data_IF_215287337573
#
_entry.id   IF_215287337573
#
_cell.length_a   1.000
_cell.length_b   1.000
_cell.length_c   1.000
_cell.angle_alpha   90.00
_cell.angle_beta   90.00
_cell.angle_gamma   90.00
#
_symmetry.space_group_name_H-M   'P 1'
#
loop_
_entity.id
_entity.type
_entity.pdbx_description
1 polymer ?
#
# COMPACT_ATOMS: atom_id res chain seq x y z
N UNK A 1 -17.46 -21.92 12.58
CA UNK A 1 -17.74 -20.44 12.53
C UNK A 1 -16.76 -19.21 13.70
N UNK A 2 -16.05 -18.59 13.43
CA UNK A 2 -14.95 -17.85 13.83
C UNK A 2 -15.84 -16.85 14.33
N UNK A 3 -15.97 -16.49 15.59
CA UNK A 3 -16.79 -15.43 15.74
C UNK A 3 -15.75 -14.09 15.45
N UNK A 4 -16.64 -13.01 15.32
CA UNK A 4 -15.84 -11.79 15.01
C UNK A 4 -14.77 -11.15 16.30
N UNK A 5 -14.10 -11.07 16.46
CA UNK A 5 -13.18 -10.80 17.98
C UNK A 5 -12.93 -9.54 17.99
N UNK A 6 -13.05 -8.42 19.03
CA UNK A 6 -12.89 -7.47 19.24
C UNK A 6 -11.17 -6.81 19.00
N UNK A 7 -11.32 -5.74 18.25
CA UNK A 7 -9.61 -5.68 17.88
C UNK A 7 -9.81 -4.13 18.71
N UNK A 8 -8.36 -4.06 19.36
CA UNK A 8 -8.22 -2.76 20.03
C UNK A 8 -6.88 -2.09 19.54
N UNK A 9 -6.28 -1.08 19.03
CA UNK A 9 -5.10 -0.56 18.26
C UNK A 9 -4.19 -0.66 19.70
N UNK A 10 -4.36 -0.64 21.01
CA UNK A 10 -3.74 -0.67 21.83
C UNK A 10 -2.80 -1.84 22.40
N UNK A 11 -3.55 -3.47 21.98
CA UNK A 11 -3.25 -4.16 21.97
C UNK A 11 -2.17 -4.45 20.50
N UNK A 12 -2.75 -4.05 19.42
CA UNK A 12 -2.13 -4.24 18.48
C UNK A 12 -0.98 -3.77 18.59
N UNK A 13 -0.32 -2.43 19.14
CA UNK A 13 0.60 -2.15 19.37
C UNK A 13 1.70 -2.63 20.10
N UNK A 14 1.11 -2.78 21.30
CA UNK A 14 2.10 -3.56 22.25
C UNK A 14 2.40 -5.06 21.85
N UNK A 15 1.57 -5.78 21.00
CA UNK A 15 1.80 -7.23 20.26
C UNK A 15 2.94 -6.91 18.90
N UNK A 16 2.72 -5.48 18.54
CA UNK A 16 3.90 -5.50 17.74
C UNK A 16 4.99 -5.26 18.66
N UNK A 17 5.42 -4.40 19.18
CA UNK A 17 6.73 -4.17 19.94
C UNK A 17 7.14 -5.29 20.58
N UNK A 18 6.49 -6.24 20.99
CA UNK A 18 6.54 -7.79 21.83
C UNK A 18 7.26 -8.69 20.62
N UNK A 19 6.47 -8.84 19.40
CA UNK A 19 7.14 -9.34 18.37
C UNK A 19 8.46 -8.44 17.31
N UNK A 20 8.38 -7.66 17.68
CA UNK A 20 10.17 -6.63 17.40
C UNK A 20 11.02 -7.00 18.06
N UNK A 21 10.80 -7.25 19.41
CA UNK A 21 11.91 -7.43 20.70
C UNK A 21 11.79 -9.25 20.63
N UNK A 22 11.49 -10.09 20.12
CA UNK A 22 11.34 -11.30 19.63
C UNK A 22 11.78 -11.71 18.36
N UNK A 23 12.42 -10.96 17.81
CA UNK A 23 12.56 -11.11 16.43
C UNK A 23 11.94 -11.55 15.19
N UNK A 24 10.47 -11.44 15.45
CA UNK A 24 9.58 -11.90 14.63
C UNK A 24 9.34 -11.03 13.23
N UNK A 25 9.53 -9.85 13.96
CA UNK A 25 9.21 -8.45 12.96
C UNK A 25 9.95 -7.95 12.78
N UNK A 26 10.46 -8.20 11.19
CA UNK A 26 11.87 -7.25 11.08
C UNK A 26 11.86 -5.85 10.98
N UNK A 27 11.82 -4.85 11.93
CA UNK A 27 11.70 -3.69 12.30
C UNK A 27 13.05 -2.77 13.31
N UNK A 28 13.65 -1.96 12.05
CA UNK A 28 14.77 -1.73 13.06
C UNK A 28 14.94 0.43 12.51
N UNK A 29 16.08 0.32 12.80
CA UNK A 29 16.60 1.82 12.49
C UNK A 29 16.59 1.93 10.91
N UNK A 30 16.05 3.12 10.10
CA UNK A 30 16.07 3.27 8.92
C UNK A 30 16.17 5.07 8.40
N UNK A 31 16.95 5.05 6.97
CA UNK A 31 17.66 6.01 7.08
C UNK A 31 16.87 6.90 5.55
N UNK A 32 16.01 7.89 5.71
CA UNK A 32 15.18 8.96 4.28
C UNK A 32 16.42 9.41 3.94
N UNK A 33 16.01 9.52 2.60
CA UNK A 33 16.75 10.73 1.61
C UNK A 33 15.32 11.58 0.86
N UNK A 34 15.81 12.75 0.84
CA UNK A 34 14.21 13.47 0.35
C UNK A 34 14.78 13.86 -1.35
N UNK A 35 13.46 14.00 -2.15
CA UNK A 35 13.84 14.46 -3.09
C UNK A 35 12.28 15.09 -3.54
N UNK A 36 12.74 16.05 -4.28
CA UNK A 36 11.17 16.55 -4.88
C UNK A 36 11.78 17.07 -6.44
N UNK A 37 10.82 16.48 -7.25
CA UNK A 37 10.58 16.93 -8.67
C UNK A 37 9.63 16.74 -9.39
N UNK A 38 9.08 18.16 -9.83
CA UNK A 38 8.06 18.71 -10.26
C UNK A 38 7.07 19.12 -9.69
N UNK A 39 7.47 19.35 -8.17
CA UNK A 39 6.65 19.67 -6.99
C UNK A 39 6.11 18.13 -6.24
N UNK A 40 6.33 16.86 -6.94
CA UNK A 40 5.89 15.56 -6.23
C UNK A 40 7.12 15.47 -5.12
N UNK A 41 6.94 15.07 -4.00
CA UNK A 41 7.61 14.41 -3.11
C UNK A 41 8.08 13.37 -3.00
N UNK A 42 9.54 12.91 -3.05
CA UNK A 42 10.19 11.37 -2.58
C UNK A 42 10.38 11.46 -1.72
N UNK A 43 9.98 10.06 -0.91
CA UNK A 43 11.24 9.61 0.60
C UNK A 43 11.48 8.29 -0.05
N UNK A 44 13.32 8.57 0.02
CA UNK A 44 14.10 6.92 -0.84
C UNK A 44 15.12 6.44 0.95
N UNK A 45 13.98 5.24 1.41
CA UNK A 45 14.41 5.24 2.50
C UNK A 45 15.14 3.63 2.97
N UNK A 46 16.21 3.49 3.25
CA UNK A 46 17.47 2.22 3.35
C UNK A 46 16.72 1.93 4.93
N UNK A 47 16.70 0.36 4.45
CA UNK A 47 15.82 -0.03 5.64
C UNK A 47 16.84 -1.75 5.70
N UNK A 48 17.45 -1.97 6.18
CA UNK A 48 19.20 -2.70 6.85
C UNK A 48 17.75 -3.83 7.43
N UNK A 49 16.91 -3.42 7.95
CA UNK A 49 15.90 -5.22 8.70
C UNK A 49 15.16 -5.79 7.55
N UNK A 50 15.28 -5.12 6.67
CA UNK A 50 14.47 -5.86 5.31
C UNK A 50 15.60 -7.12 4.40
N UNK A 51 16.66 -7.19 4.84
CA UNK A 51 17.73 -7.86 4.10
C UNK A 51 16.96 -9.11 4.06
N UNK A 52 16.67 -9.78 4.57
CA UNK A 52 15.99 -11.34 4.70
C UNK A 52 14.74 -11.25 4.28
N UNK A 53 14.05 -10.14 3.43
CA UNK A 53 12.65 -10.02 2.77
C UNK A 53 12.98 -11.36 1.54
N UNK A 54 12.11 -11.79 1.49
CA UNK A 54 12.17 -12.72 0.07
C UNK A 54 11.67 -11.63 -1.16
N UNK A 55 12.61 -12.10 -2.24
CA UNK A 55 12.21 -10.72 -2.68
C UNK A 55 11.14 -11.66 -4.32
N UNK A 56 10.96 -12.66 -4.26
CA UNK A 56 10.25 -12.77 -5.31
C UNK A 56 9.54 -13.62 -4.81
N UNK A 57 7.61 -14.07 -4.93
CA UNK A 57 6.85 -14.68 -4.71
C UNK A 57 7.32 -16.44 -5.22
N UNK A 58 8.49 -17.12 -5.55
CA UNK A 58 9.09 -18.16 -5.67
C UNK A 58 10.68 -18.41 -5.45
N UNK A 59 10.86 -17.42 -4.67
CA UNK A 59 12.04 -17.41 -3.53
C UNK A 59 11.78 -18.48 -2.42
N UNK A 60 11.19 -19.51 -2.28
CA UNK A 60 10.70 -20.07 -1.56
C UNK A 60 12.68 -21.05 -1.75
N UNK A 61 13.16 -20.49 -1.16
CA UNK A 61 13.85 -21.65 -0.24
C UNK A 61 13.44 -23.15 0.16
N UNK A 62 13.88 -24.16 -0.37
CA UNK A 62 13.22 -25.52 0.04
C UNK A 62 12.56 -25.37 1.91
N UNK A 63 10.80 -25.35 1.56
CA UNK A 63 10.39 -25.22 2.62
C UNK A 63 11.51 -25.50 4.03
N UNK A 64 11.83 -24.62 4.87
CA UNK A 64 12.28 -24.82 6.19
C UNK A 64 10.92 -25.27 7.10
N UNK A 65 11.09 -26.77 6.81
CA UNK A 65 9.27 -27.39 7.47
C UNK A 65 9.00 -26.78 8.76
N UNK A 66 9.89 -25.74 9.69
CA UNK A 66 9.52 -24.95 10.43
C UNK A 66 8.25 -23.82 10.14
N UNK A 67 8.39 -23.44 8.87
CA UNK A 67 7.67 -22.04 8.07
C UNK A 67 5.60 -22.32 7.83
N UNK A 68 5.33 -22.22 9.19
CA UNK A 68 3.40 -22.35 8.80
C UNK A 68 2.76 -21.32 7.83
N UNK A 69 2.24 -21.38 6.88
CA UNK A 69 1.64 -20.46 5.76
C UNK A 69 -0.03 -20.39 6.79
N UNK A 70 -0.27 -18.91 6.19
CA UNK A 70 -1.48 -18.27 6.83
C UNK A 70 -2.73 -19.38 6.52
N UNK A 71 -2.43 -20.19 5.49
CA UNK A 71 -3.43 -21.40 5.06
C UNK A 71 -3.19 -22.09 3.84
N UNK A 72 -3.87 -23.25 3.59
CA UNK A 72 -3.18 -24.06 2.71
C UNK A 72 -3.36 -23.28 0.98
N UNK A 73 -1.78 -23.11 0.23
CA UNK A 73 -1.64 -22.39 -0.56
C UNK A 73 -1.59 -21.00 -0.73
N UNK A 74 -1.18 -20.37 0.67
CA UNK A 74 -0.30 -19.05 1.26
C UNK A 74 0.92 -19.36 0.74
N UNK A 75 1.28 -18.09 -0.13
CA UNK A 75 2.82 -17.82 0.15
C UNK A 75 3.52 -16.75 1.12
N UNK A 76 2.36 -16.41 2.07
CA UNK A 76 2.56 -15.34 3.08
C UNK A 76 2.98 -16.59 4.69
N UNK A 77 3.60 -16.05 5.22
CA UNK A 77 4.05 -16.97 6.21
C UNK A 77 3.16 -16.33 7.70
N UNK A 78 2.99 -17.19 8.46
CA UNK A 78 2.58 -17.09 10.22
C UNK A 78 3.49 -17.28 10.66
N UNK A 79 4.54 -16.46 10.38
CA UNK A 79 5.75 -16.91 11.88
C UNK A 79 5.51 -17.12 13.25
N UNK A 80 4.06 -16.37 13.69
CA UNK A 80 4.03 -16.27 15.07
C UNK A 80 2.40 -16.51 15.11
N UNK A 81 1.67 -17.13 16.27
CA UNK A 81 0.50 -17.16 16.37
C UNK A 81 -0.13 -15.47 16.66
N UNK A 82 0.61 -15.03 17.68
CA UNK A 82 0.47 -13.34 17.72
C UNK A 82 0.31 -12.07 16.55
N UNK A 83 0.83 -13.00 15.81
CA UNK A 83 1.00 -12.28 14.48
C UNK A 83 -0.98 -11.96 13.85
N UNK A 84 -1.75 -13.16 13.96
CA UNK A 84 -2.97 -12.52 13.45
C UNK A 84 -3.66 -12.00 15.07
N UNK A 85 -4.30 -10.47 14.61
CA UNK A 85 -5.38 -9.77 15.56
C UNK A 85 -6.35 -10.18 15.86
N UNK A 86 -7.09 -10.45 14.59
CA UNK A 86 -8.57 -10.48 14.71
C UNK A 86 -9.40 -10.92 13.62
N UNK A 87 -10.25 -11.82 13.44
CA UNK A 87 -11.02 -11.86 12.17
C UNK A 87 -12.34 -10.60 12.33
N UNK A 88 -11.77 -9.89 10.91
CA UNK A 88 -12.40 -9.04 10.64
C UNK A 88 -13.56 -9.30 9.82
N UNK A 89 -13.92 -10.59 9.19
CA UNK A 89 -15.34 -10.88 8.93
C UNK A 89 -15.01 -12.46 8.61
N UNK A 90 -16.29 -12.94 8.58
CA UNK A 90 -15.93 -14.68 7.90
C UNK A 90 -15.31 -14.92 6.85
N UNK A 91 -14.57 -13.86 5.97
CA UNK A 91 -13.60 -14.53 4.56
C UNK A 91 -12.52 -13.52 5.06
N UNK A 92 -12.31 -12.61 6.24
CA UNK A 92 -10.82 -12.00 6.24
C UNK A 92 -10.61 -11.94 7.41
N UNK A 93 -9.17 -11.62 7.69
CA UNK A 93 -8.47 -11.60 9.00
C UNK A 93 -7.35 -10.41 9.05
N UNK A 94 -6.86 -10.00 10.16
CA UNK A 94 -6.00 -9.19 10.41
C UNK A 94 -5.20 -9.65 11.22
N UNK A 95 -3.73 -9.43 10.90
CA UNK A 95 -2.32 -10.00 10.86
C UNK A 95 -1.38 -8.38 10.49
N UNK A 96 -0.34 -8.69 11.65
CA UNK A 96 1.17 -7.52 11.64
C UNK A 96 1.73 -8.08 10.42
N UNK A 97 2.20 -7.04 9.84
CA UNK A 97 3.10 -6.96 8.72
C UNK A 97 4.80 -7.55 8.95
N UNK A 98 5.14 -9.21 8.91
CA UNK A 98 7.09 -8.88 9.42
C UNK A 98 7.77 -7.89 8.48
N UNK A 99 7.61 -7.15 8.20
CA UNK A 99 8.41 -6.59 6.96
C UNK A 99 7.58 -5.34 7.14
N UNK A 100 7.42 -4.67 7.79
CA UNK A 100 6.40 -3.54 8.10
C UNK A 100 7.56 -1.98 7.67
N UNK A 101 6.77 -1.20 6.58
CA UNK A 101 7.12 0.52 6.87
C UNK A 101 6.90 1.26 7.80
N UNK A 102 5.57 0.84 8.63
CA UNK A 102 5.28 1.70 10.11
C UNK A 102 4.88 0.55 10.84
N UNK A 103 5.16 1.64 12.25
CA UNK A 103 4.67 0.74 13.67
C UNK A 103 3.32 1.09 14.13
N UNK A 104 2.56 0.62 13.81
CA UNK A 104 2.68 -0.67 13.31
C UNK A 104 2.44 -0.88 11.72
N UNK A 105 2.54 -2.01 11.26
CA UNK A 105 1.47 -1.82 9.60
C UNK A 105 1.47 -3.46 10.14
N UNK A 106 -0.46 -3.33 9.39
CA UNK A 106 -1.11 -3.94 9.27
C UNK A 106 -1.18 -4.89 7.96
N UNK A 107 -1.73 -6.30 7.97
CA UNK A 107 -1.88 -7.02 6.17
C UNK A 107 -3.78 -7.54 6.83
N UNK A 108 -4.51 -7.41 5.91
CA UNK A 108 -5.61 -7.81 5.64
C UNK A 108 -5.78 -8.88 4.73
N UNK A 109 -6.21 -9.95 4.98
CA UNK A 109 -5.84 -11.08 4.31
C UNK A 109 -7.40 -11.70 4.59
N UNK A 110 -7.47 -12.52 3.03
CA UNK A 110 -8.53 -13.58 2.71
C UNK A 110 -8.17 -14.76 3.29
N UNK A 111 -9.48 -15.15 4.43
CA UNK A 111 -8.67 -16.47 4.78
C UNK A 111 -8.72 -17.33 3.69
N UNK A 112 -9.59 -17.46 2.75
CA UNK A 112 -9.64 -18.36 1.49
C UNK A 112 -7.81 -18.01 1.31
N UNK A 113 -6.93 -18.92 1.56
CA UNK A 113 -5.25 -18.43 0.80
C UNK A 113 -5.09 -18.76 -0.37
N UNK A 114 -6.27 -19.59 -1.30
CA UNK A 114 -6.24 -19.68 -2.50
C UNK A 114 -6.70 -18.27 -3.32
N UNK A 115 -7.08 -17.54 -2.62
CA UNK A 115 -7.87 -16.42 -3.22
C UNK A 115 -6.33 -15.53 -4.32
N UNK A 116 -6.16 -15.04 -4.64
CA UNK A 116 -5.27 -14.43 -5.79
C UNK A 116 -5.13 -13.09 -5.86
N UNK A 117 -3.54 -12.37 -5.49
CA UNK A 117 -3.68 -11.18 -5.82
C UNK A 117 -3.79 -10.45 -7.10
N UNK A 118 -3.55 -11.31 -8.25
CA UNK A 118 -4.19 -11.04 -9.26
C UNK A 118 -5.63 -10.75 -9.98
N UNK A 119 -6.62 -11.16 -8.96
CA UNK A 119 -8.17 -11.04 -9.23
C UNK A 119 -8.50 -8.99 -8.61
N UNK A 120 -9.75 -8.81 -8.77
CA UNK A 120 -10.27 -7.58 -8.57
C UNK A 120 -10.87 -7.91 -6.71
N UNK A 121 -10.72 -6.20 -6.03
CA UNK A 121 -11.06 -6.67 -5.05
C UNK A 121 -12.36 -6.79 -5.40
N UNK A 122 -13.03 -7.23 -4.11
CA UNK A 122 -15.06 -7.51 -4.02
C UNK A 122 -15.07 -6.83 -3.34
N UNK A 123 -16.70 -6.72 -3.23
CA UNK A 123 -17.01 -4.99 -2.76
C UNK A 123 -17.35 -5.77 -1.08
N UNK A 124 -17.23 -7.17 -0.55
CA UNK A 124 -16.90 -7.72 0.86
C UNK A 124 -15.37 -7.08 0.98
N UNK A 125 -14.20 -7.20 0.24
CA UNK A 125 -12.93 -6.80 0.18
C UNK A 125 -12.78 -5.52 0.80
N UNK A 126 -13.24 -4.76 -0.01
CA UNK A 126 -13.44 -3.10 -0.06
C UNK A 126 -14.23 -2.78 1.39
N UNK A 127 -15.02 -3.49 1.99
CA UNK A 127 -15.98 -2.98 2.64
C UNK A 127 -14.91 -3.38 4.30
N UNK A 128 -14.72 -4.69 4.18
CA UNK A 128 -13.37 -5.06 5.66
C UNK A 128 -12.33 -3.90 5.48
N UNK A 129 -12.09 -3.78 4.63
CA UNK A 129 -10.63 -2.52 4.64
C UNK A 129 -11.24 -1.02 4.87
N UNK A 130 -12.27 -0.55 4.34
CA UNK A 130 -13.14 0.51 4.77
C UNK A 130 -13.46 0.67 6.29
N UNK A 131 -14.19 -0.28 6.90
CA UNK A 131 -14.60 -0.54 7.82
C UNK A 131 -13.05 -1.01 8.66
N UNK A 132 -12.67 -1.22 8.81
CA UNK A 132 -11.14 -1.49 9.72
C UNK A 132 -10.41 0.21 9.41
N UNK A 133 -10.15 0.65 8.12
CA UNK A 133 -9.49 1.65 8.52
C UNK A 133 -10.28 3.13 9.41
N UNK A 134 -12.09 3.03 9.40
CA UNK A 134 -12.92 3.86 9.63
C UNK A 134 -12.98 3.55 11.01
N UNK A 135 -12.33 2.54 11.76
CA UNK A 135 -12.26 2.07 13.19
C UNK A 135 -11.26 2.34 13.80
N UNK A 136 -10.18 2.67 13.54
CA UNK A 136 -8.60 3.38 14.05
C UNK A 136 -9.05 4.92 14.39
N UNK A 137 -8.65 5.48 15.45
CA UNK A 137 -8.84 6.22 15.83
C UNK A 137 -8.45 7.65 15.39
N UNK A 138 -7.17 7.68 14.61
CA UNK A 138 -7.01 8.42 13.67
C UNK A 138 -6.84 8.03 11.99
N UNK A 139 -8.05 7.62 11.47
CA UNK A 139 -8.29 7.07 10.31
C UNK A 139 -7.08 7.68 9.16
N UNK A 140 -7.11 8.94 9.56
CA UNK A 140 -6.39 9.93 8.20
C UNK A 140 -5.27 9.75 8.99
N UNK A 141 -4.99 9.00 9.80
CA UNK A 141 -3.32 8.74 9.95
C UNK A 141 -2.25 7.87 8.77
N UNK A 142 -3.64 7.11 8.41
CA UNK A 142 -3.41 5.94 7.48
C UNK A 142 -3.95 5.74 6.06
N UNK A 143 -3.20 4.62 5.55
CA UNK A 143 -3.47 4.02 4.03
C UNK A 143 -3.65 2.98 4.01
N UNK A 144 -5.06 2.61 3.33
CA UNK A 144 -5.08 1.10 2.63
C UNK A 144 -3.95 0.96 1.12
N UNK A 145 -3.59 -0.09 1.22
CA UNK A 145 -2.77 -0.64 0.04
C UNK A 145 -3.62 -1.79 -0.81
N UNK A 146 -3.55 -1.45 -2.53
CA UNK A 146 -3.97 -3.06 -3.31
C UNK A 146 -2.88 -3.10 -4.05
N UNK A 147 -2.05 -3.88 -4.34
CA UNK A 147 -1.34 -3.93 -5.45
C UNK A 147 -1.76 -5.01 -6.20
N UNK A 148 -2.29 -4.85 -6.93
CA UNK A 148 -2.90 -6.31 -7.85
C UNK A 148 -2.01 -6.43 -9.20
N UNK A 149 -1.83 -7.71 -9.02
CA UNK A 149 -0.80 -8.64 -10.20
C UNK A 149 0.65 -8.03 -10.06
N UNK A 150 1.80 -8.87 -10.70
CA UNK A 150 2.85 -8.95 -10.44
C UNK A 150 3.40 -6.98 -11.27
N UNK A 151 3.23 -7.04 -12.15
CA UNK A 151 3.58 -5.32 -12.66
C UNK A 151 3.15 -4.09 -11.51
N UNK A 152 1.82 -4.77 -10.50
CA UNK A 152 1.58 -3.59 -9.87
C UNK A 152 3.12 -3.54 -8.47
N UNK A 153 3.97 -4.05 -8.26
CA UNK A 153 4.65 -4.15 -7.18
C UNK A 153 4.27 -5.51 -6.48
N UNK A 154 3.27 -6.21 -6.37
CA UNK A 154 2.73 -6.86 -5.21
C UNK A 154 4.07 -8.17 -5.31
N UNK A 155 4.02 -8.28 -3.92
CA UNK A 155 5.19 -9.21 -3.30
C UNK A 155 5.00 -10.76 -3.03
N UNK A 156 3.35 -10.69 -2.91
CA UNK A 156 2.80 -12.09 -2.68
C UNK A 156 1.31 -12.30 -3.50
N UNK A 157 1.10 -13.55 -3.30
CA UNK A 157 0.49 -14.47 -4.48
C UNK A 157 -0.90 -14.12 -3.86
N UNK A 158 -0.86 -14.53 -2.20
CA UNK A 158 -2.27 -14.67 -1.62
C UNK A 158 -2.87 -13.52 -1.64
N UNK A 159 -4.17 -13.17 -2.07
CA UNK A 159 -4.59 -12.16 -1.55
C UNK A 159 -4.59 -11.40 -0.36
N UNK A 160 -4.02 -9.80 -0.42
CA UNK A 160 -4.25 -9.10 0.95
C UNK A 160 -4.18 -7.69 0.03
N UNK A 161 -4.46 -6.60 1.40
CA UNK A 161 -4.59 -5.41 1.44
C UNK A 161 -3.57 -5.01 2.48
N UNK A 162 -2.48 -4.02 2.35
CA UNK A 162 -1.76 -3.26 3.42
C UNK A 162 -2.02 -2.07 3.89
N UNK A 163 -2.37 -2.06 5.51
CA UNK A 163 -3.27 -1.08 6.20
C UNK A 163 -1.56 -0.38 7.11
N UNK A 164 -1.29 0.65 6.32
CA UNK A 164 -0.21 1.59 7.10
C UNK A 164 0.14 3.18 7.41
N UNK A 165 0.33 3.40 8.29
CA UNK A 165 1.02 4.36 8.67
C UNK A 165 1.23 5.63 7.76
N UNK A 166 0.77 6.75 7.28
CA UNK A 166 0.82 7.65 6.38
C UNK A 166 1.56 8.79 7.31
N UNK A 167 2.49 9.60 7.22
CA UNK A 167 3.06 10.86 7.91
C UNK A 167 2.33 11.57 8.07
N UNK A 168 1.39 12.17 8.56
CA UNK A 168 0.92 13.29 8.98
C UNK A 168 1.22 14.91 9.77
N UNK A 169 1.58 15.38 9.04
CA UNK A 169 2.21 16.76 10.27
C UNK A 169 1.24 17.52 10.84
N UNK A 170 1.06 16.65 11.98
CA UNK A 170 0.13 18.28 12.90
C UNK A 170 1.31 18.93 13.16
N UNK A 171 2.57 18.74 13.42
CA UNK A 171 3.72 20.09 13.82
C UNK A 171 4.83 19.62 13.74
N UNK A 172 4.82 19.86 12.08
CA UNK A 172 6.31 20.10 11.56
C UNK A 172 7.61 18.79 11.48
N UNK A 173 7.38 18.20 12.70
CA UNK A 173 8.28 16.94 12.77
C UNK A 173 7.39 15.48 13.23
N UNK A 174 7.91 14.57 12.24
CA UNK A 174 7.44 13.30 12.17
C UNK A 174 7.86 12.84 13.64
N UNK A 175 7.12 11.54 13.97
CA UNK A 175 7.60 10.79 14.98
C UNK A 175 9.59 10.40 14.90
N UNK A 176 10.02 10.40 15.37
CA UNK A 176 11.28 10.62 15.84
C UNK A 176 11.90 11.87 15.23
N UNK A 177 11.50 13.02 15.30
CA UNK A 177 12.17 14.08 14.12
C UNK A 177 12.47 13.99 12.90
N UNK A 178 12.26 13.15 12.22
CA UNK A 178 11.81 13.29 10.66
C UNK A 178 11.05 13.98 9.86
N UNK A 179 11.34 14.67 8.60
CA UNK A 179 10.92 15.30 8.20
C UNK A 179 9.01 14.86 7.65
N UNK A 180 8.43 15.42 7.90
CA UNK A 180 7.16 15.21 7.85
C UNK A 180 6.52 15.28 6.18
N UNK A 181 6.29 14.20 5.74
CA UNK A 181 6.31 14.00 4.18
C UNK A 181 4.64 13.86 3.71
N UNK A 182 4.17 14.87 2.86
CA UNK A 182 2.61 14.96 2.57
C UNK A 182 2.71 14.03 1.40
N UNK A 183 1.75 12.95 1.82
CA UNK A 183 1.27 11.95 0.24
C UNK A 183 0.79 12.69 -0.83
N UNK A 184 1.48 13.06 -1.63
CA UNK A 184 0.30 13.78 -3.05
C UNK A 184 -0.96 12.77 -3.17
N UNK A 185 -2.17 13.00 -3.36
CA UNK A 185 -2.52 14.24 -3.37
C UNK A 185 -2.98 15.43 -2.26
N UNK A 186 -2.20 15.42 -1.49
CA UNK A 186 -2.65 16.04 0.18
C UNK A 186 -1.57 16.95 -0.26
N UNK A 187 -0.26 17.14 -0.51
CA UNK A 187 0.38 18.36 -1.17
C UNK A 187 -0.55 19.15 -1.84
N UNK A 188 -1.07 20.55 -1.41
CA UNK A 188 -1.49 21.37 -2.37
C UNK A 188 -3.14 22.33 -1.10
N UNK A 189 -3.49 21.38 -0.27
CA UNK A 189 -4.29 21.53 0.10
C UNK A 189 -4.63 22.76 1.17
N UNK A 190 -4.20 23.87 1.55
CA UNK A 190 -3.92 24.58 1.85
C UNK A 190 -5.03 25.96 1.16
N UNK A 191 -6.37 25.95 1.70
CA UNK A 191 -7.04 26.95 1.14
C UNK A 191 -6.79 28.48 1.19
N UNK A 192 -6.28 28.99 -0.13
CA UNK A 192 -5.79 30.26 0.07
C UNK A 192 -4.43 30.27 -0.70
N UNK A 193 -3.67 29.33 -1.06
CA UNK A 193 -2.31 29.78 -1.54
C UNK A 193 -2.16 28.71 -3.10
N UNK A 194 -2.05 29.79 -4.18
CA UNK A 194 -1.90 29.10 -5.43
C UNK A 194 -0.58 28.44 -5.70
N UNK A 195 -0.54 26.96 -4.86
CA UNK A 195 0.50 26.01 -5.21
C UNK A 195 0.71 25.75 -6.50
N UNK A 196 1.88 25.44 -6.93
CA UNK A 196 2.09 24.70 -8.08
C UNK A 196 1.60 23.19 -7.81
N UNK A 197 0.87 22.64 -9.00
CA UNK A 197 0.30 21.51 -8.66
C UNK A 197 1.54 20.71 -8.52
N UNK A 198 1.62 19.60 -8.22
CA UNK A 198 2.62 18.23 -8.59
C UNK A 198 2.52 17.55 -9.95
N UNK A 199 3.29 17.70 -10.26
CA UNK A 199 3.63 17.27 -11.98
C UNK A 199 3.89 15.71 -11.57
N UNK A 200 2.82 14.79 -11.59
CA UNK A 200 2.39 13.65 -11.56
C UNK A 200 2.79 12.65 -13.07
N UNK A 201 4.20 11.82 -12.61
CA UNK A 201 4.92 11.11 -13.98
C UNK A 201 3.83 10.37 -14.52
N UNK A 202 2.83 9.93 -14.24
CA UNK A 202 1.91 8.60 -14.34
C UNK A 202 0.55 8.83 -14.91
N UNK A 203 -0.73 8.40 -15.23
CA UNK A 203 -1.65 8.07 -15.26
C UNK A 203 -2.26 7.59 -13.89
N UNK A 204 -3.49 8.60 -13.46
CA UNK A 204 -4.02 7.89 -12.18
C UNK A 204 -5.75 8.30 -12.10
N UNK A 205 -6.35 7.45 -11.31
CA UNK A 205 -7.62 7.79 -11.29
C UNK A 205 -8.05 8.46 -9.22
N UNK A 206 -8.39 9.60 -9.55
CA UNK A 206 -8.97 10.15 -8.09
C UNK A 206 -9.67 10.43 -8.13
N UNK A 207 -10.78 9.98 -6.71
CA UNK A 207 -11.82 10.77 -6.13
C UNK A 207 -11.20 11.01 -4.95
N UNK A 208 -12.30 11.90 -4.34
CA UNK A 208 -11.82 13.07 -3.19
C UNK A 208 -13.37 12.90 -2.51
N UNK A 209 -13.53 12.09 -1.75
CA UNK A 209 -14.78 11.72 -0.77
C UNK A 209 -14.86 13.28 -0.14
N UNK A 210 -16.55 13.31 -0.35
CA UNK A 210 -16.83 14.44 0.48
C UNK A 210 -16.72 14.69 1.72
N UNK A 211 -16.13 16.10 2.57
CA UNK A 211 -16.08 15.99 3.95
C UNK A 211 -17.33 15.82 4.69
N UNK A 212 -17.17 15.01 5.15
CA UNK A 212 -18.61 14.72 6.50
C UNK A 212 -18.05 15.36 7.73
N UNK A 213 -18.98 15.80 8.77
CA UNK A 213 -19.01 16.87 9.62
C UNK A 213 -18.54 17.07 10.88
N UNK A 214 -16.62 16.09 10.80
CA UNK A 214 -15.59 16.40 11.95
C UNK A 214 -14.34 15.55 11.18
N UNK A 215 -14.34 14.87 10.08
CA UNK A 215 -13.08 13.61 9.79
C UNK A 215 -13.39 13.31 8.31
N UNK A 216 -13.10 13.56 7.41
CA UNK A 216 -13.03 13.26 6.09
C UNK A 216 -13.37 11.49 5.86
N UNK A 217 -14.47 11.75 5.23
CA UNK A 217 -14.86 10.30 4.91
C UNK A 217 -16.10 9.93 6.21
N UNK A 218 -15.63 9.84 7.10
CA UNK A 218 -16.39 9.18 8.31
C UNK A 218 -18.03 9.16 8.13
N UNK A 219 -18.26 7.79 8.20
CA UNK A 219 -19.96 7.81 8.01
C UNK A 219 -20.66 7.57 6.02
N UNK A 220 -19.46 7.69 5.32
CA UNK A 220 -19.78 6.66 4.08
C UNK A 220 -20.09 5.62 4.22
N UNK A 221 -20.85 4.99 3.41
CA UNK A 221 -20.77 3.65 3.02
C UNK A 221 -19.88 3.03 2.45
N UNK A 222 -19.49 1.55 2.67
CA UNK A 222 -18.34 1.21 1.94
C UNK A 222 -18.53 0.68 0.70
N UNK A 223 -20.20 0.85 0.07
CA UNK A 223 -20.64 0.41 -1.41
C UNK A 223 -20.07 1.71 -2.15
N UNK A 224 -20.56 2.88 -1.02
CA UNK A 224 -19.78 3.95 -2.24
C UNK A 224 -18.62 3.82 -2.71
N UNK A 225 -17.61 3.48 -1.47
CA UNK A 225 -16.17 3.16 -2.19
C UNK A 225 -15.67 2.25 -3.28
N UNK A 226 -16.72 0.97 -3.07
CA UNK A 226 -16.48 -0.01 -3.97
C UNK A 226 -17.24 0.36 -5.23
N UNK A 227 -18.51 1.07 -5.47
CA UNK A 227 -18.47 1.92 -6.31
C UNK A 227 -17.50 3.13 -7.17
N UNK A 228 -16.78 3.75 -6.63
CA UNK A 228 -15.81 4.25 -7.52
C UNK A 228 -14.63 2.97 -7.50
N UNK A 229 -13.88 2.44 -6.89
CA UNK A 229 -13.14 1.28 -6.62
C UNK A 229 -13.32 0.75 -8.24
N UNK A 230 -14.98 0.22 -8.63
CA UNK A 230 -14.91 -0.70 -9.43
C UNK A 230 -14.97 0.42 -10.98
N UNK A 231 -15.95 1.89 -10.62
CA UNK A 231 -15.66 2.52 -12.02
C UNK A 231 -13.99 2.25 -12.15
N UNK A 232 -13.40 3.19 -11.48
CA UNK A 232 -11.65 3.09 -11.51
C UNK A 232 -10.58 2.10 -12.34
N UNK A 233 -11.77 0.45 -11.83
CA UNK A 233 -11.12 -1.04 -12.54
C UNK A 233 -11.63 -0.59 -13.90
N UNK A 234 -12.22 -0.21 -14.26
CA UNK A 234 -13.29 -0.39 -15.90
C UNK A 234 -12.09 0.98 -16.55
N UNK A 235 -11.68 2.02 -15.93
CA UNK A 235 -10.82 2.81 -16.33
C UNK A 235 -9.52 2.46 -16.88
N UNK A 236 -9.00 1.86 -15.76
CA UNK A 236 -7.99 1.50 -15.70
C UNK A 236 -8.07 0.07 -17.03
N UNK A 237 -8.87 -0.31 -17.21
CA UNK A 237 -9.01 -1.61 -18.39
C UNK A 237 -8.79 -0.69 -19.81
N UNK A 238 -9.81 0.15 -19.72
CA UNK A 238 -9.77 0.86 -21.11
C UNK A 238 -8.29 1.42 -21.31
N UNK A 239 -7.73 2.00 -20.31
CA UNK A 239 -6.33 2.97 -20.24
C UNK A 239 -5.40 1.88 -20.64
N UNK A 240 -5.13 0.22 -20.64
CA UNK A 240 -3.96 -0.34 -20.66
C UNK A 240 -4.59 -1.13 -22.18
N UNK A 241 -5.52 -0.78 -22.89
CA UNK A 241 -5.71 -1.27 -24.18
C UNK A 241 -6.66 -2.48 -24.15
N UNK A 242 -7.09 -3.00 -22.84
CA UNK A 242 -8.26 -3.75 -22.77
C UNK A 242 -9.38 -3.26 -23.27
N UNK A 243 -10.23 -3.61 -24.22
CA UNK A 243 -11.57 -3.23 -24.30
C UNK A 243 -12.52 -3.14 -23.01
N UNK A 244 -13.90 -3.07 -23.39
CA UNK A 244 -14.68 -2.95 -21.81
C UNK A 244 -15.23 -4.72 -21.57
N UNK A 245 -14.29 -5.82 -21.55
CA UNK A 245 -13.95 -7.07 -21.58
C UNK A 245 -13.87 -6.96 -20.30
N UNK A 246 -14.75 -7.89 -19.31
CA UNK A 246 -14.65 -7.82 -17.69
C UNK A 246 -13.85 -9.09 -17.54
N UNK A 247 -12.96 -9.94 -17.99
CA UNK A 247 -12.51 -11.28 -18.11
C UNK A 247 -11.31 -11.29 -17.22
N UNK A 248 -10.54 -10.08 -17.28
CA UNK A 248 -9.22 -9.93 -16.81
C UNK A 248 -9.41 -8.61 -16.11
N UNK A 249 -8.39 -8.66 -15.61
CA UNK A 249 -8.10 -7.93 -14.01
C UNK A 249 -6.77 -7.12 -14.46
N UNK A 250 -6.74 -5.52 -14.58
CA UNK A 250 -5.61 -5.08 -14.99
C UNK A 250 -5.00 -4.45 -14.43
N UNK A 251 -3.11 -4.77 -14.18
CA UNK A 251 -2.13 -4.26 -12.91
C UNK A 251 -2.75 -3.04 -12.87
N UNK A 252 -3.26 -2.75 -11.68
CA UNK A 252 -3.12 -1.39 -10.51
C UNK A 252 -2.58 -1.48 -9.34
N UNK A 253 -2.23 -0.37 -8.76
CA UNK A 253 -2.13 0.31 -7.07
C UNK A 253 -3.61 0.50 -7.09
N UNK A 254 -4.17 0.20 -5.57
CA UNK A 254 -5.05 1.17 -5.17
C UNK A 254 -4.91 1.55 -3.59
N UNK A 255 -4.95 3.04 -3.55
CA UNK A 255 -4.49 3.60 -2.52
C UNK A 255 -5.73 4.41 -1.96
N UNK A 256 -6.04 3.80 -0.97
CA UNK A 256 -7.70 4.60 -0.19
C UNK A 256 -7.21 4.81 1.34
N UNK A 257 -7.25 6.16 1.61
CA UNK A 257 -7.25 7.05 2.74
C UNK A 257 -8.62 7.39 3.18
N UNK A 258 -9.00 7.69 4.60
CA UNK A 258 -10.45 8.70 5.07
C UNK A 258 -10.96 9.41 4.02
N UNK A 259 -9.89 10.14 3.22
CA UNK A 259 -10.45 11.13 2.61
C UNK A 259 -10.71 11.20 1.22
N UNK A 260 -9.72 10.48 0.23
CA UNK A 260 -9.95 9.92 -0.64
C UNK A 260 -9.46 8.64 -1.21
N UNK A 261 -10.23 7.84 -2.63
CA UNK A 261 -9.65 6.47 -3.17
C UNK A 261 -8.90 7.01 -4.37
N UNK A 262 -7.51 6.54 -4.96
CA UNK A 262 -6.70 6.71 -6.19
C UNK A 262 -6.43 5.01 -6.90
N UNK A 263 -6.73 5.45 -7.92
CA UNK A 263 -6.03 4.06 -8.64
C UNK A 263 -5.10 4.09 -9.33
N UNK A 264 -3.92 3.75 -9.82
CA UNK A 264 -2.90 4.00 -11.22
C UNK A 264 -2.89 2.53 -11.39
N UNK A 265 -3.17 2.26 -13.02
CA UNK A 265 -2.77 1.32 -13.54
C UNK A 265 -1.39 1.57 -13.89
N UNK A 266 -1.03 0.18 -13.97
CA UNK A 266 0.92 -0.54 -13.49
C UNK A 266 1.03 -1.35 -15.24
N UNK A 267 2.39 -1.15 -15.22
CA UNK A 267 2.60 -2.11 -16.21
C UNK A 267 4.16 -2.36 -15.96
N UNK A 268 4.50 -3.13 -16.55
CA UNK A 268 6.38 -3.85 -17.16
C UNK A 268 6.73 -2.36 -17.68
N UNK A 269 8.38 -2.12 -17.13
CA UNK A 269 8.81 -1.49 -18.13
C UNK A 269 9.04 -2.11 -19.49
N UNK A 270 9.52 -0.74 -20.51
CA UNK A 270 9.58 -1.60 -22.09
C UNK A 270 11.20 -2.21 -21.89
N UNK A 271 12.04 -1.88 -20.96
CA UNK A 271 13.32 -2.20 -21.09
C UNK A 271 13.42 -2.95 -19.26
N UNK A 272 13.95 -4.31 -19.20
CA UNK A 272 13.80 -5.15 -18.38
C UNK A 272 14.74 -5.15 -17.07
N UNK A 273 15.96 -4.31 -17.96
CA UNK A 273 17.13 -3.64 -16.59
C UNK A 273 16.57 -2.91 -15.67
N UNK A 274 15.02 -2.16 -15.67
CA UNK A 274 14.36 -1.58 -14.86
C UNK A 274 13.94 -2.05 -13.87
N UNK A 275 13.68 -3.44 -14.13
CA UNK A 275 12.99 -4.21 -13.02
C UNK A 275 12.55 -4.58 -11.88
N UNK A 276 14.17 -4.64 -11.04
CA UNK A 276 14.44 -4.26 -9.84
C UNK A 276 14.47 -2.72 -9.28
N UNK A 277 13.77 -1.86 -10.31
CA UNK A 277 13.71 -0.72 -9.81
C UNK A 277 11.99 -0.30 -9.51
N UNK A 278 10.90 -1.81 -9.70
CA UNK A 278 9.41 -1.53 -9.84
C UNK A 278 9.27 -1.23 -8.02
N UNK A 279 8.31 0.21 -8.20
CA UNK A 279 7.84 0.43 -7.10
C UNK A 279 6.63 -0.71 -6.99
N UNK A 280 5.91 -0.31 -5.69
CA UNK A 280 4.61 -0.56 -5.47
C UNK A 280 3.59 0.41 -5.40
N UNK A 281 3.06 0.38 -4.83
CA UNK A 281 1.59 1.50 -4.46
C UNK A 281 2.52 2.91 -3.38
N UNK A 282 3.11 2.34 -2.48
CA UNK A 282 3.85 2.75 -1.48
C UNK A 282 4.82 3.58 -2.58
N UNK A 283 5.57 3.39 -3.70
CA UNK A 283 6.64 3.67 -4.22
C UNK A 283 6.22 4.60 -5.48
N UNK A 284 4.99 3.99 -6.10
CA UNK A 284 4.29 5.18 -6.92
C UNK A 284 4.00 6.21 -6.08
N UNK A 285 3.23 6.29 -4.72
CA UNK A 285 3.10 7.74 -4.28
C UNK A 285 4.48 8.29 -3.67
N UNK A 286 5.75 8.05 -3.90
CA UNK A 286 6.98 8.70 -3.79
C UNK A 286 7.61 7.90 -2.51
N UNK A 287 7.04 7.39 -1.97
CA UNK A 287 7.90 6.32 -0.79
C UNK A 287 8.68 5.02 -1.31
N UNK A 288 9.24 5.48 -1.30
CA UNK A 288 10.54 4.06 -1.76
C UNK A 288 11.59 3.86 -0.89
N UNK A 289 10.97 2.53 -0.55
CA UNK A 289 11.68 1.86 0.60
C UNK A 289 13.00 0.49 0.07
N UNK A 290 14.14 0.33 0.53
CA UNK A 290 14.87 -0.92 0.25
C UNK A 290 16.19 -1.27 1.16
N UNK A 291 16.55 -2.60 1.23
CA UNK A 291 17.27 -2.63 1.94
C UNK A 291 18.65 -2.62 1.33
N UNK A 292 18.65 -2.46 -0.06
CA UNK A 292 19.70 -2.33 -0.87
C UNK A 292 20.10 -0.67 -1.09
N UNK A 293 21.30 -0.46 -0.57
CA UNK A 293 21.45 1.42 -1.03
C UNK A 293 21.72 1.26 -2.69
N UNK A 294 22.38 0.38 -3.32
CA UNK A 294 22.66 0.48 -4.84
C UNK A 294 21.33 0.89 -5.33
N UNK A 295 20.14 0.43 -4.58
CA UNK A 295 18.55 0.30 -5.32
C UNK A 295 18.02 1.79 -5.64
N UNK A 296 18.66 2.45 -4.46
CA UNK A 296 18.01 3.90 -4.16
C UNK A 296 18.80 5.05 -5.12
N UNK A 297 20.33 4.53 -5.00
CA UNK A 297 21.20 5.00 -5.68
C UNK A 297 20.87 5.12 -7.09
N UNK A 298 20.60 3.84 -7.46
CA UNK A 298 19.82 3.35 -9.07
C UNK A 298 18.76 4.66 -8.87
N UNK A 299 17.60 4.79 -8.27
CA UNK A 299 16.27 5.39 -8.36
C UNK A 299 16.80 6.60 -8.32
N UNK A 300 17.89 7.60 -7.94
CA UNK A 300 18.46 9.14 -8.03
C UNK A 300 18.96 9.03 -8.78
N UNK A 301 20.30 8.28 -9.82
CA UNK A 301 20.44 8.18 -10.74
C UNK A 301 19.87 8.25 -12.08
N UNK A 302 18.93 7.41 -11.92
CA UNK A 302 17.71 7.34 -13.31
C UNK A 302 16.74 8.67 -13.43
N UNK A 303 16.82 9.08 -12.14
CA UNK A 303 15.75 10.58 -11.97
C UNK A 303 14.23 9.87 -11.29
N UNK A 304 14.13 10.02 -10.42
CA UNK A 304 12.23 9.43 -9.68
C UNK A 304 11.60 8.86 -10.41
N UNK A 305 10.92 10.18 -11.11
CA UNK A 305 9.92 10.79 -11.69
C UNK A 305 9.86 10.38 -13.20
N UNK A 306 11.16 9.65 -13.80
CA UNK A 306 11.61 9.31 -14.84
C UNK A 306 11.13 7.80 -14.37
N UNK A 307 11.47 7.01 -13.23
CA UNK A 307 11.25 5.78 -13.02
C UNK A 307 9.79 5.56 -12.83
N UNK A 308 9.20 6.82 -12.30
CA UNK A 308 7.38 6.36 -11.95
C UNK A 308 7.01 6.23 -13.52
N UNK A 309 7.54 7.06 -14.61
CA UNK A 309 6.55 7.01 -15.62
C UNK A 309 6.97 5.53 -16.42
N UNK A 310 7.95 5.02 -16.24
CA UNK A 310 7.94 3.71 -16.99
C UNK A 310 7.30 2.67 -16.45
N UNK A 311 6.38 3.06 -15.23
CA UNK A 311 5.65 1.75 -14.29
C UNK A 311 4.42 2.12 -14.42
N UNK A 312 3.81 3.11 -15.11
CA UNK A 312 2.84 3.89 -15.15
C UNK A 312 2.07 4.06 -16.68
N UNK A 313 0.84 4.46 -16.59
CA UNK A 313 0.72 5.05 -17.95
C UNK A 313 1.18 6.34 -18.00
N UNK A 314 1.41 7.04 -19.22
CA UNK A 314 1.83 8.49 -19.17
C UNK A 314 0.32 9.72 -19.02
N UNK A 315 0.68 10.57 -18.34
CA UNK A 315 -0.23 11.22 -17.78
C UNK A 315 -1.27 11.35 -19.40
N UNK A 316 -2.63 11.78 -18.96
CA UNK A 316 -3.40 12.23 -20.03
C UNK A 316 -2.72 13.64 -20.48
N UNK A 317 -2.81 13.72 -21.31
CA UNK A 317 -2.52 15.51 -22.22
C UNK A 317 -3.43 16.22 -21.64
N UNK A 318 -3.42 17.62 -21.14
CA UNK A 318 -4.23 18.98 -20.89
C UNK A 318 -4.77 18.97 -22.06
N UNK A 319 -5.83 18.81 -22.81
CA UNK A 319 -5.95 19.09 -23.68
C UNK A 319 -6.88 20.52 -23.72
#
# INVERSE_FOLDING_TARGET
MGSVSEFSEETALATFDKLVHEGVINHGASFPTYHTVGGFEFELRHRPSWQTKPRIPTDSSPSDPEQEPFGPGSDILKSHPSQVLAHLSQSHILALNIYPSSRPHYLILTLDSFARQDTPLSAPDVRVAWDFLQSLAKPEEYSVMYNCASASGCSRRHKHLQVARRHRPMSGHGDGGERATRLWPDIGTDWGRREEKAKVAYRYFLHRFPPTSSSGGRGLAAEYVYHYYASFLRDCRTALGGGSEEWWCPPHNLILTSEWILVIPRRYPRDESYLELLPNGAGMMGMVSSPRREVLDRWVQEGPAKVLGMFGLPPEEET
#
